data_IF_519410401300
#
_entry.id   IF_519410401300
#
_cell.length_a   1.000
_cell.length_b   1.000
_cell.length_c   1.000
_cell.angle_alpha   90.00
_cell.angle_beta   90.00
_cell.angle_gamma   90.00
#
_symmetry.space_group_name_H-M   'P 1'
#
loop_
_entity.id
_entity.type
_entity.pdbx_description
1 polymer ?
#
# COMPACT_ATOMS: atom_id res chain seq x y z
N UNK A 1 -17.17 16.41 -46.80
CA UNK A 1 -16.39 14.82 -46.96
C UNK A 1 -15.10 15.00 -46.57
N UNK A 2 -15.25 14.92 -45.15
CA UNK A 2 -15.62 13.77 -44.54
C UNK A 2 -14.15 13.40 -44.60
N UNK A 3 -13.07 13.72 -43.51
CA UNK A 3 -11.54 12.30 -43.46
C UNK A 3 -10.60 13.55 -42.47
N UNK A 4 -10.31 13.13 -41.46
CA UNK A 4 -10.36 12.24 -40.45
C UNK A 4 -9.72 12.77 -38.75
N UNK A 5 -10.78 12.45 -37.95
CA UNK A 5 -10.67 12.54 -37.08
C UNK A 5 -10.01 11.41 -35.93
N UNK A 6 -8.72 11.35 -35.66
CA UNK A 6 -8.60 10.69 -33.96
C UNK A 6 -7.17 9.99 -34.48
N UNK A 7 -6.70 11.25 -33.29
CA UNK A 7 -5.37 10.59 -32.66
C UNK A 7 -5.55 11.30 -30.94
N UNK A 8 -6.29 10.99 -30.24
CA UNK A 8 -6.18 11.51 -28.87
C UNK A 8 -6.97 10.12 -28.16
N UNK A 9 -5.41 9.42 -27.43
CA UNK A 9 -5.40 8.85 -26.63
C UNK A 9 -3.90 8.68 -26.49
N UNK A 10 -3.59 8.04 -25.14
CA UNK A 10 -2.46 8.18 -24.62
C UNK A 10 -1.30 9.08 -24.50
N UNK A 11 -2.19 9.82 -23.04
CA UNK A 11 -1.01 10.85 -22.51
C UNK A 11 -2.23 11.86 -21.44
N UNK A 12 -2.66 11.29 -20.23
CA UNK A 12 -3.41 11.71 -19.36
C UNK A 12 -3.43 10.92 -18.26
N UNK A 13 -3.19 10.23 -17.49
CA UNK A 13 -3.26 9.37 -16.96
C UNK A 13 -1.80 9.49 -15.49
N UNK A 14 -0.89 9.47 -16.36
CA UNK A 14 0.53 9.68 -15.23
C UNK A 14 0.96 11.01 -14.81
N UNK A 15 0.40 11.98 -15.33
CA UNK A 15 0.72 13.51 -15.05
C UNK A 15 -0.12 13.86 -14.18
N UNK A 16 -1.48 13.59 -14.39
CA UNK A 16 -2.29 13.88 -13.25
C UNK A 16 -2.27 13.53 -11.65
N UNK A 17 -1.89 11.87 -12.04
CA UNK A 17 -1.57 11.71 -10.51
C UNK A 17 -0.31 12.45 -9.48
N UNK A 18 0.88 12.51 -10.80
CA UNK A 18 2.11 13.42 -10.00
C UNK A 18 1.54 14.80 -9.70
N UNK A 19 0.96 15.50 -10.17
CA UNK A 19 0.14 17.06 -9.86
C UNK A 19 -0.50 17.30 -8.32
N UNK A 20 -1.31 15.91 -8.44
CA UNK A 20 -2.17 15.76 -7.11
C UNK A 20 -1.51 15.18 -6.09
N UNK A 21 -0.79 14.33 -6.03
CA UNK A 21 0.67 13.94 -4.53
C UNK A 21 1.50 15.53 -4.27
N UNK A 22 1.32 16.28 -4.83
CA UNK A 22 2.02 17.99 -4.94
C UNK A 22 1.07 18.81 -3.61
N UNK A 23 -0.44 18.68 -4.40
CA UNK A 23 -1.49 19.48 -3.41
C UNK A 23 -1.82 18.94 -1.72
N UNK A 24 -1.96 17.33 -1.90
CA UNK A 24 -2.25 16.52 -1.01
C UNK A 24 -1.61 16.42 0.75
N UNK A 25 -1.76 17.50 1.22
CA UNK A 25 -0.89 17.12 2.94
C UNK A 25 -0.54 16.09 3.01
N UNK A 26 0.61 15.31 3.28
CA UNK A 26 1.61 14.43 3.62
C UNK A 26 0.68 14.01 4.82
N UNK A 27 0.25 13.04 5.03
CA UNK A 27 -0.31 12.18 6.70
C UNK A 27 0.74 12.67 7.36
N UNK A 28 1.34 13.51 8.05
CA UNK A 28 2.34 13.62 9.01
C UNK A 28 2.39 13.17 10.57
N UNK A 29 1.01 12.69 10.58
CA UNK A 29 1.01 11.59 11.67
C UNK A 29 1.23 10.37 12.18
N UNK A 30 1.28 9.94 13.35
CA UNK A 30 2.15 8.70 13.59
C UNK A 30 0.27 7.92 13.98
N UNK A 31 0.21 6.80 13.42
CA UNK A 31 -0.76 5.75 14.19
C UNK A 31 -1.21 5.88 15.17
N UNK A 32 -0.12 5.31 15.75
CA UNK A 32 0.38 5.37 17.33
C UNK A 32 1.47 5.96 17.87
N UNK A 33 1.79 6.31 19.07
CA UNK A 33 2.17 7.21 19.96
C UNK A 33 3.28 6.24 20.51
N UNK A 34 3.09 4.74 20.92
CA UNK A 34 3.26 4.02 21.88
C UNK A 34 3.14 4.01 23.57
N UNK A 35 2.47 5.23 23.37
CA UNK A 35 1.71 5.20 25.07
C UNK A 35 0.06 5.26 25.77
N UNK A 36 -0.12 4.93 24.17
CA UNK A 36 -1.80 3.90 23.95
C UNK A 36 -1.98 2.80 25.51
N UNK A 37 -2.44 2.62 26.53
CA UNK A 37 -2.82 1.73 26.97
C UNK A 37 -2.53 0.22 26.91
N UNK A 38 -2.61 -0.35 25.48
CA UNK A 38 -2.74 -0.89 24.72
C UNK A 38 -1.46 -1.54 24.93
N UNK A 39 -0.38 -0.89 24.89
CA UNK A 39 1.25 -0.93 24.84
C UNK A 39 1.77 -1.18 26.51
N UNK A 40 0.98 -1.14 27.24
CA UNK A 40 1.42 -2.10 28.77
C UNK A 40 1.23 -3.47 28.43
N UNK A 41 0.55 -4.20 28.00
CA UNK A 41 1.35 -5.24 27.35
C UNK A 41 2.38 -5.77 26.74
N UNK A 42 3.36 -6.12 27.27
CA UNK A 42 4.46 -6.49 26.71
C UNK A 42 4.55 -7.23 25.15
N UNK A 43 3.44 -8.53 25.21
CA UNK A 43 3.30 -8.95 23.83
C UNK A 43 3.07 -8.10 23.07
N UNK A 44 2.14 -7.12 22.87
CA UNK A 44 1.82 -5.93 22.04
C UNK A 44 3.12 -4.93 21.75
N UNK A 45 3.77 -4.51 22.38
CA UNK A 45 4.80 -3.84 22.21
C UNK A 45 6.04 -4.71 21.35
N UNK A 46 5.93 -5.85 21.79
CA UNK A 46 6.92 -7.24 21.03
C UNK A 46 6.28 -7.36 19.52
N UNK A 47 4.40 -7.88 19.23
CA UNK A 47 4.15 -7.80 18.08
C UNK A 47 4.54 -6.48 17.58
N UNK A 48 3.76 -5.01 17.79
CA UNK A 48 4.16 -4.13 17.42
C UNK A 48 5.74 -3.57 16.72
N UNK A 49 6.71 -4.02 17.48
CA UNK A 49 7.97 -4.02 17.39
C UNK A 49 8.63 -4.90 15.58
N UNK A 50 8.19 -6.28 16.38
CA UNK A 50 7.78 -7.21 15.20
C UNK A 50 7.53 -6.44 13.62
N UNK A 51 6.12 -6.16 14.00
CA UNK A 51 5.41 -5.82 12.81
C UNK A 51 6.17 -4.38 12.08
N UNK A 52 6.67 -3.58 12.69
CA UNK A 52 7.41 -2.61 12.11
C UNK A 52 8.64 -3.14 11.26
N UNK A 53 9.42 -3.64 12.16
CA UNK A 53 10.97 -4.40 11.57
C UNK A 53 10.64 -5.53 10.24
N UNK A 54 9.62 -6.11 10.10
CA UNK A 54 9.04 -6.77 9.30
C UNK A 54 8.84 -6.09 7.91
N UNK A 55 8.00 -5.04 8.20
CA UNK A 55 7.68 -4.02 7.01
C UNK A 55 8.65 -2.89 6.80
N UNK A 56 9.79 -2.42 7.54
CA UNK A 56 10.62 -1.96 7.10
C UNK A 56 11.79 -2.97 6.02
N UNK A 57 11.87 -4.20 6.52
CA UNK A 57 12.65 -4.81 5.73
C UNK A 57 12.30 -5.56 4.93
N UNK A 58 10.28 -5.71 4.15
CA UNK A 58 9.89 -5.79 3.45
C UNK A 58 10.55 -4.64 2.07
N UNK A 59 10.14 -3.32 2.32
CA UNK A 59 10.16 -2.35 2.41
C UNK A 59 11.42 -2.18 0.97
N UNK A 60 12.57 -2.06 1.98
CA UNK A 60 13.90 -2.38 1.70
C UNK A 60 14.01 -3.60 0.24
N UNK A 61 13.36 -4.51 0.43
CA UNK A 61 13.64 -5.80 -0.05
C UNK A 61 12.94 -5.67 -1.23
N UNK A 62 11.84 -4.63 -1.64
CA UNK A 62 11.11 -4.19 -2.79
C UNK A 62 12.04 -2.99 -3.21
N UNK A 63 12.69 -2.55 -2.88
CA UNK A 63 13.92 -2.15 -3.25
C UNK A 63 14.51 -2.49 -4.96
N UNK A 64 14.69 -3.53 -4.96
CA UNK A 64 15.21 -4.42 -5.51
C UNK A 64 13.83 -5.32 -6.39
N UNK A 65 12.87 -5.17 -6.48
CA UNK A 65 11.76 -5.95 -7.03
C UNK A 65 12.03 -6.13 -8.41
N UNK A 66 12.71 -5.13 -8.99
CA UNK A 66 12.37 -4.64 -10.71
C UNK A 66 14.03 -6.07 -11.07
N UNK A 67 14.48 -6.40 -10.34
CA UNK A 67 15.73 -7.30 -10.49
C UNK A 67 15.44 -8.87 -10.39
N UNK A 68 14.21 -9.13 -9.39
CA UNK A 68 13.43 -10.19 -9.27
C UNK A 68 13.79 -11.28 -10.32
N UNK A 69 13.99 -12.41 -10.67
CA UNK A 69 13.37 -13.58 -11.15
C UNK A 69 11.50 -13.23 -11.21
N UNK A 70 10.84 -14.14 -11.98
CA UNK A 70 9.72 -14.25 -11.59
C UNK A 70 9.03 -15.17 -10.60
N UNK A 71 9.85 -16.00 -10.02
CA UNK A 71 9.59 -16.85 -8.65
C UNK A 71 10.24 -15.62 -7.84
N UNK A 72 11.19 -14.64 -7.38
CA UNK A 72 11.41 -13.92 -7.02
C UNK A 72 10.51 -12.74 -6.51
N UNK A 73 9.49 -12.36 -7.36
CA UNK A 73 8.93 -11.47 -7.59
C UNK A 73 7.24 -11.93 -7.06
N UNK A 74 7.19 -13.88 -7.33
CA UNK A 74 5.62 -14.00 -6.50
C UNK A 74 5.78 -13.85 -5.13
N UNK A 75 7.11 -14.70 -4.91
CA UNK A 75 7.41 -15.00 -3.40
C UNK A 75 7.49 -13.61 -2.20
N UNK A 76 7.90 -12.35 -2.91
CA UNK A 76 7.64 -11.54 -2.64
C UNK A 76 6.74 -10.73 -2.22
N UNK A 77 5.74 -10.75 -3.38
CA UNK A 77 4.12 -10.54 -2.98
C UNK A 77 3.20 -11.24 -1.98
N UNK A 78 3.73 -12.35 -2.13
CA UNK A 78 3.30 -13.36 -1.19
C UNK A 78 3.44 -12.81 0.78
N UNK A 79 5.13 -12.22 0.84
CA UNK A 79 5.26 -11.64 2.17
C UNK A 79 4.56 -10.33 1.90
N UNK A 80 4.13 -9.50 1.08
CA UNK A 80 4.06 -8.51 1.13
C UNK A 80 2.16 -8.75 1.55
N UNK A 81 1.68 -8.93 0.92
CA UNK A 81 0.81 -9.10 1.42
C UNK A 81 0.22 -10.10 2.64
N UNK A 82 1.39 -10.70 3.12
CA UNK A 82 0.90 -11.52 4.49
C UNK A 82 1.57 -10.60 5.82
N UNK A 83 2.33 -9.65 5.22
CA UNK A 83 3.27 -8.20 6.23
C UNK A 83 1.24 -6.98 6.28
N UNK A 84 0.76 -6.83 5.21
CA UNK A 84 -0.42 -6.15 5.34
C UNK A 84 -1.54 -6.29 5.96
N UNK A 85 -1.73 -7.57 5.91
CA UNK A 85 -2.90 -8.58 6.38
C UNK A 85 -2.03 -8.51 7.89
N UNK A 86 -1.78 -8.64 8.34
CA UNK A 86 -0.89 -8.60 9.90
C UNK A 86 -1.15 -6.61 9.84
N UNK A 87 -0.87 -5.87 9.77
CA UNK A 87 -1.37 -4.84 9.75
C UNK A 87 -2.87 -4.43 10.10
N UNK A 88 -3.32 -5.00 8.75
CA UNK A 88 -5.06 -5.23 9.04
C UNK A 88 -5.40 -5.60 10.21
N UNK A 89 -5.22 -6.37 10.82
CA UNK A 89 -5.49 -7.23 12.43
C UNK A 89 -5.26 -6.40 13.76
N UNK A 90 -3.60 -5.50 13.58
CA UNK A 90 -3.46 -4.74 14.72
C UNK A 90 -3.91 -3.65 14.43
N UNK A 91 -4.07 -2.62 13.17
CA UNK A 91 -5.57 -1.73 13.47
C UNK A 91 -6.89 -1.70 13.66
N UNK A 92 -7.44 -3.01 13.21
CA UNK A 92 -8.73 -3.51 13.59
C UNK A 92 -8.72 -3.54 15.18
N UNK A 93 -7.66 -3.92 15.62
CA UNK A 93 -7.59 -4.52 17.52
C UNK A 93 -7.49 -2.90 17.87
N UNK A 94 -6.79 -2.01 17.68
CA UNK A 94 -6.60 -0.77 17.85
C UNK A 94 -7.43 0.17 17.95
N UNK A 95 -8.06 0.19 16.74
CA UNK A 95 -9.63 0.42 16.86
C UNK A 95 -10.83 0.15 17.67
N UNK A 96 -10.91 -1.35 18.01
CA UNK A 96 -11.90 -1.46 18.57
C UNK A 96 -11.88 -1.18 19.88
N UNK A 97 -10.41 -0.79 20.19
CA UNK A 97 -9.69 -0.33 21.68
C UNK A 97 -10.02 0.88 22.08
N UNK A 98 -10.33 1.96 21.06
CA UNK A 98 -10.32 3.12 20.56
C UNK A 98 -9.19 3.67 20.84
N UNK A 99 -7.98 3.56 20.54
CA UNK A 99 -6.43 3.16 21.44
C UNK A 99 -5.54 4.14 19.71
N UNK A 100 -6.55 4.07 18.87
CA UNK A 100 -5.61 4.77 17.59
C UNK A 100 -6.12 6.17 17.32
N UNK A 101 -5.23 7.23 17.16
CA UNK A 101 -5.03 8.68 17.27
C UNK A 101 -6.34 9.03 16.28
N UNK A 102 -7.22 9.85 16.73
CA UNK A 102 -8.09 10.35 15.73
C UNK A 102 -7.68 10.78 14.82
N UNK A 103 -6.81 11.51 15.15
CA UNK A 103 -5.71 12.84 14.28
C UNK A 103 -5.28 11.82 12.68
N UNK A 104 -5.09 10.81 13.12
CA UNK A 104 -4.25 9.91 12.45
C UNK A 104 -5.52 9.60 10.85
N UNK A 105 -6.63 9.30 11.64
CA UNK A 105 -7.76 8.91 10.95
C UNK A 105 -8.08 9.92 10.26
N UNK A 106 -8.77 11.39 10.30
CA UNK A 106 -8.96 12.58 10.20
C UNK A 106 -7.87 12.79 8.87
N UNK A 107 -6.56 12.89 9.31
CA UNK A 107 -5.27 13.30 8.59
C UNK A 107 -5.75 12.39 7.00
N UNK A 108 -5.63 10.98 7.34
CA UNK A 108 -5.75 9.89 6.28
C UNK A 108 -7.33 9.97 5.64
N UNK A 109 -7.76 10.12 5.97
CA UNK A 109 -9.36 10.70 5.36
C UNK A 109 -9.36 11.31 4.13
N UNK A 110 -8.88 12.72 4.86
CA UNK A 110 -8.40 14.14 4.29
C UNK A 110 -7.92 14.09 3.22
N UNK A 111 -6.62 13.45 3.15
CA UNK A 111 -5.60 13.23 2.35
C UNK A 111 -6.30 12.26 1.23
N UNK A 112 -7.01 10.86 1.50
CA UNK A 112 -7.28 10.10 0.95
C UNK A 112 -8.34 10.88 -0.25
N UNK A 113 -9.36 12.19 0.33
CA UNK A 113 -10.64 12.38 -0.44
C UNK A 113 -9.85 14.01 -1.08
N UNK A 114 -8.50 14.38 -0.62
CA UNK A 114 -8.60 15.28 -1.57
C UNK A 114 -7.68 14.81 -2.96
N UNK A 115 -7.67 13.29 -3.40
CA UNK A 115 -7.39 12.61 -4.51
C UNK A 115 -8.82 12.16 -4.65
N UNK A 116 -9.84 12.33 -4.28
CA UNK A 116 -11.30 11.97 -4.64
C UNK A 116 -11.07 10.46 -4.46
N UNK A 117 -10.73 9.53 -3.33
CA UNK A 117 -10.70 8.49 -3.22
C UNK A 117 -11.22 8.11 -1.35
N UNK A 118 -12.04 7.07 -1.25
CA UNK A 118 -11.88 7.09 0.39
C UNK A 118 -10.96 5.74 0.66
N UNK A 119 -10.63 5.18 1.80
CA UNK A 119 -10.22 4.19 2.51
C UNK A 119 -10.49 3.12 1.86
N UNK A 120 -11.55 3.03 1.72
CA UNK A 120 -12.10 1.31 0.92
C UNK A 120 -11.75 1.45 -0.80
N UNK A 121 -11.64 2.79 -1.34
CA UNK A 121 -11.35 2.50 -2.70
C UNK A 121 -10.38 2.72 -2.82
N UNK A 122 -9.24 2.86 -1.90
CA UNK A 122 -8.12 2.99 -2.10
C UNK A 122 -7.09 1.62 -1.86
N UNK A 123 -7.69 0.67 -0.65
CA UNK A 123 -7.87 -0.66 -0.75
C UNK A 123 -7.73 -1.89 -1.77
N UNK A 124 -9.22 -1.23 -2.85
CA UNK A 124 -9.52 -2.02 -3.75
C UNK A 124 -8.61 -1.80 -4.93
N UNK A 125 -8.19 -0.84 -4.98
CA UNK A 125 -6.64 -0.24 -6.08
C UNK A 125 -5.62 -0.86 -5.51
N UNK A 126 -5.40 -0.73 -4.31
CA UNK A 126 -4.59 -1.62 -3.92
C UNK A 126 -4.02 -2.86 -3.80
N UNK A 127 -5.03 -3.67 -3.81
CA UNK A 127 -5.48 -5.34 -4.32
C UNK A 127 -5.41 -5.44 -5.93
N UNK A 128 -5.94 -4.50 -6.35
CA UNK A 128 -5.96 -4.99 -8.28
C UNK A 128 -4.31 -4.82 -8.66
N UNK A 129 -3.62 -3.95 -7.83
CA UNK A 129 -2.66 -3.38 -8.52
C UNK A 129 -1.74 -4.78 -7.91
N UNK A 130 -1.52 -5.37 -7.07
CA UNK A 130 -1.10 -6.67 -6.55
C UNK A 130 -1.28 -7.90 -7.31
N UNK A 131 -2.54 -8.04 -7.92
CA UNK A 131 -3.14 -9.16 -8.44
C UNK A 131 -2.87 -8.84 -9.90
N UNK A 132 -2.41 -7.67 -10.51
CA UNK A 132 -1.87 -7.48 -11.55
C UNK A 132 -0.43 -7.60 -11.64
N UNK A 133 0.46 -7.09 -10.74
CA UNK A 133 1.87 -7.57 -10.55
C UNK A 133 2.14 -9.17 -10.33
N UNK A 134 1.10 -9.96 -9.90
CA UNK A 134 1.03 -11.19 -9.76
C UNK A 134 1.37 -12.05 -11.02
N UNK A 135 -0.19 -11.50 -11.68
CA UNK A 135 0.04 -11.94 -12.88
C UNK A 135 0.68 -12.11 -14.22
N UNK A 136 1.51 -10.54 -13.95
CA UNK A 136 2.64 -9.97 -14.76
C UNK A 136 3.98 -11.22 -14.46
N UNK A 137 4.02 -11.38 -13.22
CA UNK A 137 4.93 -12.41 -12.74
C UNK A 137 5.01 -13.88 -13.24
N UNK A 138 3.36 -14.14 -13.30
CA UNK A 138 3.14 -15.51 -14.17
C UNK A 138 3.28 -15.73 -15.31
N UNK A 139 2.67 -14.68 -15.71
CA UNK A 139 3.30 -14.82 -17.69
C UNK A 139 4.87 -14.84 -17.72
N UNK A 140 5.67 -13.64 -17.20
CA UNK A 140 7.23 -14.19 -17.20
C UNK A 140 7.57 -15.47 -17.49
N UNK A 141 7.22 -16.03 -16.23
CA UNK A 141 7.65 -17.31 -15.83
C UNK A 141 7.15 -18.18 -16.80
N UNK A 142 5.77 -17.99 -17.50
CA UNK A 142 5.43 -19.02 -18.22
C UNK A 142 6.11 -18.98 -19.65
N UNK A 143 6.74 -17.79 -20.23
CA UNK A 143 7.36 -17.38 -21.08
C UNK A 143 8.55 -17.07 -21.07
N UNK A 144 9.22 -18.41 -19.78
CA UNK A 144 10.87 -18.01 -19.58
C UNK A 144 11.23 -19.85 -20.84
N UNK A 145 12.19 -19.63 -21.43
CA UNK A 145 12.71 -20.88 -22.61
C UNK A 145 13.24 -21.68 -20.90
N UNK A 146 13.09 -23.14 -20.18
CA UNK A 146 13.39 -24.00 -19.57
C UNK A 146 14.98 -24.60 -19.85
#
# INVERSE_FOLDING_TARGET
>A
MMEQQQRQGEQGVSSSIMGSLSVAQAVTTTPFTGKEAAFESEIIREEYGKLCRDHSSLIKLGESFGTFDPMGKLAFLDQLEGVESRWDVFFSRFSLLGALDPAFKEQTDGFLSSMGMSVESFRKVLKEAHDLMRLDAEQERMNQPM
#
